data_IF_422353352276
#
_entry.id   IF_422353352276
#
_cell.length_a   1.000
_cell.length_b   1.000
_cell.length_c   1.000
_cell.angle_alpha   90.00
_cell.angle_beta   90.00
_cell.angle_gamma   90.00
#
_symmetry.space_group_name_H-M   'P 1'
#
loop_
_entity.id
_entity.type
_entity.pdbx_description
1 polymer ?
#
# COMPACT_ATOMS: atom_id res chain seq x y z
N UNK A 1 0.57 9.87 9.81
CA UNK A 1 -0.34 10.34 9.99
C UNK A 1 -1.62 9.22 9.85
N UNK A 2 -1.20 7.77 9.37
CA UNK A 2 -1.89 6.83 9.50
C UNK A 2 -1.62 5.93 10.65
N UNK A 3 -0.65 5.66 11.31
CA UNK A 3 -0.29 5.03 12.36
C UNK A 3 -0.38 5.78 13.04
N UNK A 4 -1.20 7.51 13.75
CA UNK A 4 -1.89 7.89 14.38
C UNK A 4 -2.91 7.67 14.44
N UNK A 5 -3.77 7.50 13.45
CA UNK A 5 -4.96 7.16 13.14
C UNK A 5 -5.54 5.66 13.50
N UNK A 6 -4.54 4.92 13.30
CA UNK A 6 -4.58 3.49 13.90
C UNK A 6 -4.65 3.65 15.32
N UNK A 7 -3.04 3.87 16.11
CA UNK A 7 -3.69 3.47 17.70
C UNK A 7 -5.02 4.55 17.75
N UNK A 8 -5.38 5.57 17.66
CA UNK A 8 -6.49 6.26 18.08
C UNK A 8 -7.90 5.45 18.06
N UNK A 9 -7.91 4.73 16.85
CA UNK A 9 -8.88 3.53 16.78
C UNK A 9 -8.68 2.33 17.81
N UNK A 10 -7.45 1.94 17.70
CA UNK A 10 -7.60 0.53 18.69
C UNK A 10 -7.94 1.20 19.98
N UNK A 11 -7.83 2.00 20.81
CA UNK A 11 -7.58 3.09 22.15
C UNK A 11 -9.13 2.84 22.03
N UNK A 12 -9.58 3.15 20.89
CA UNK A 12 -11.96 3.70 21.01
C UNK A 12 -12.11 2.19 20.66
N UNK A 13 -11.62 1.33 19.85
CA UNK A 13 -12.08 -0.30 19.75
C UNK A 13 -11.87 -0.96 21.57
N UNK A 14 -11.36 -0.42 22.24
CA UNK A 14 -11.20 -1.04 23.59
C UNK A 14 -11.64 -0.87 24.67
N UNK A 15 -11.99 1.15 24.34
CA UNK A 15 -12.85 1.61 25.48
C UNK A 15 -14.41 1.26 24.95
N UNK A 16 -14.56 1.01 23.81
CA UNK A 16 -16.05 0.18 23.29
C UNK A 16 -16.25 -1.07 23.87
N UNK A 17 -15.14 -2.07 23.94
CA UNK A 17 -15.26 -3.28 24.25
C UNK A 17 -15.51 -3.23 25.95
N UNK A 18 -14.66 -2.22 26.75
CA UNK A 18 -14.62 -2.33 28.21
C UNK A 18 -16.69 -1.63 28.61
N UNK A 19 -17.53 -1.15 27.74
CA UNK A 19 -18.22 -0.22 27.31
C UNK A 19 -19.21 -1.56 27.13
N UNK A 20 -19.17 -2.38 26.34
CA UNK A 20 -19.81 -3.23 25.93
C UNK A 20 -20.35 -4.07 27.01
N UNK A 21 -19.00 -5.02 27.37
CA UNK A 21 -19.37 -5.27 28.41
C UNK A 21 -20.21 -5.18 30.17
N UNK A 22 -19.45 -3.88 30.05
CA UNK A 22 -20.26 -3.35 31.24
C UNK A 22 -21.65 -3.53 31.33
N UNK A 23 -22.71 -3.05 30.06
CA UNK A 23 -23.78 -3.71 29.48
C UNK A 23 -24.56 -4.97 29.96
N UNK A 24 -23.32 -5.83 28.62
CA UNK A 24 -24.03 -7.12 28.92
C UNK A 24 -24.64 -7.25 30.35
N UNK A 25 -23.04 -7.05 31.19
CA UNK A 25 -23.40 -7.66 32.72
C UNK A 25 -24.68 -7.03 33.43
N UNK A 26 -25.00 -5.93 33.05
CA UNK A 26 -26.61 -5.22 33.14
C UNK A 26 -27.25 -5.86 32.77
N UNK A 27 -27.55 -6.27 31.15
CA UNK A 27 -28.53 -6.98 30.73
C UNK A 27 -28.67 -8.08 31.36
N UNK A 28 -27.79 -8.89 31.94
CA UNK A 28 -28.19 -10.14 32.99
C UNK A 28 -28.91 -10.33 33.96
N UNK A 29 -28.42 -9.15 34.86
CA UNK A 29 -28.93 -8.37 35.76
C UNK A 29 -30.42 -7.97 35.68
N UNK A 30 -30.65 -7.45 34.65
CA UNK A 30 -32.17 -7.36 34.27
C UNK A 30 -33.15 -8.40 33.74
N UNK A 31 -32.24 -8.94 32.84
CA UNK A 31 -32.95 -11.02 32.66
C UNK A 31 -33.26 -11.04 33.41
N UNK A 32 -32.73 -11.23 34.95
CA UNK A 32 -32.86 -12.29 35.36
C UNK A 32 -34.55 -11.72 36.12
N UNK A 33 -34.62 -10.15 36.23
CA UNK A 33 -35.31 -9.56 37.23
C UNK A 33 -36.68 -9.42 36.23
N UNK A 34 -36.38 -9.21 34.70
CA UNK A 34 -37.42 -9.39 33.76
C UNK A 34 -38.33 -10.73 33.89
N UNK A 35 -37.58 -11.56 33.90
CA UNK A 35 -37.84 -13.06 33.92
C UNK A 35 -38.93 -13.59 35.09
N UNK A 36 -38.12 -13.30 35.84
CA UNK A 36 -39.24 -13.26 37.19
C UNK A 36 -40.47 -12.45 37.06
N UNK A 37 -40.52 -11.49 36.92
CA UNK A 37 -41.68 -10.45 36.73
C UNK A 37 -42.55 -11.40 35.97
N UNK A 38 -42.04 -12.02 34.45
CA UNK A 38 -42.51 -12.41 33.48
C UNK A 38 -43.31 -13.68 33.96
N UNK A 39 -42.78 -14.25 34.59
CA UNK A 39 -43.60 -15.57 35.93
C UNK A 39 -44.34 -15.25 36.77
N UNK A 40 -44.20 -14.83 37.29
CA UNK A 40 -45.06 -14.03 38.33
C UNK A 40 -46.40 -13.66 37.64
N UNK A 41 -46.30 -12.60 36.54
CA UNK A 41 -47.22 -12.02 35.73
C UNK A 41 -47.73 -13.54 35.49
N UNK A 42 -47.04 -14.26 34.70
CA UNK A 42 -47.82 -15.46 33.93
C UNK A 42 -48.64 -16.35 34.95
N UNK A 43 -47.85 -16.32 35.96
CA UNK A 43 -48.40 -17.02 37.26
C UNK A 43 -49.95 -16.58 37.34
N UNK A 44 -50.02 -15.19 37.22
CA UNK A 44 -51.14 -14.58 38.12
C UNK A 44 -52.21 -14.36 36.80
N UNK A 45 -51.93 -14.25 35.42
CA UNK A 45 -53.09 -14.68 34.56
C UNK A 45 -53.90 -15.92 34.02
N UNK A 46 -52.33 -17.16 34.46
CA UNK A 46 -53.32 -18.53 34.38
C UNK A 46 -54.17 -18.44 35.90
N UNK A 47 -53.44 -17.84 36.75
CA UNK A 47 -54.90 -18.49 38.12
C UNK A 47 -55.84 -17.44 37.58
N UNK A 48 -56.43 -16.06 37.31
CA UNK A 48 -57.62 -15.83 37.00
C UNK A 48 -58.00 -16.87 35.81
N UNK A 49 -57.57 -16.60 35.07
CA UNK A 49 -58.28 -17.78 34.06
C UNK A 49 -59.06 -19.09 34.52
N UNK A 50 -58.36 -19.59 35.88
CA UNK A 50 -58.39 -21.10 36.26
C UNK A 50 -59.91 -20.49 37.28
N UNK A 51 -59.54 -19.37 38.02
CA UNK A 51 -60.85 -18.59 38.61
C UNK A 51 -61.81 -18.51 37.95
N UNK A 52 -61.81 -17.58 36.72
CA UNK A 52 -63.26 -17.96 35.72
C UNK A 52 -63.50 -19.03 35.42
N UNK A 53 -62.85 -20.07 35.70
CA UNK A 53 -63.76 -21.77 35.20
C UNK A 53 -64.09 -21.59 36.41
N UNK A 54 -63.31 -21.94 37.30
CA UNK A 54 -64.32 -22.47 38.58
C UNK A 54 -65.64 -21.18 38.95
N UNK A 55 -65.59 -20.59 38.60
CA UNK A 55 -66.79 -19.25 38.89
C UNK A 55 -68.00 -19.85 37.76
N UNK A 56 -67.58 -19.92 36.60
CA UNK A 56 -68.70 -20.71 35.57
C UNK A 56 -69.30 -22.07 35.88
N UNK A 57 -68.53 -23.35 36.39
CA UNK A 57 -68.88 -24.40 37.48
C UNK A 57 -69.91 -23.92 38.14
N UNK A 58 -69.44 -23.21 39.50
CA UNK A 58 -70.01 -22.84 40.52
C UNK A 58 -71.46 -22.47 40.26
N UNK A 59 -71.45 -21.40 38.92
CA UNK A 59 -72.47 -20.88 38.65
C UNK A 59 -73.54 -21.82 38.44
N UNK A 60 -73.09 -22.48 37.59
CA UNK A 60 -74.29 -23.39 36.34
C UNK A 60 -74.68 -24.52 37.88
N UNK A 61 -73.92 -25.00 38.83
CA UNK A 61 -73.94 -26.00 39.92
C UNK A 61 -75.14 -24.84 40.58
N UNK A 62 -74.92 -23.87 41.22
CA UNK A 62 -75.86 -23.30 42.02
C UNK A 62 -77.53 -23.19 41.13
N UNK A 63 -77.28 -22.97 39.87
CA UNK A 63 -78.19 -22.48 38.93
C UNK A 63 -79.40 -23.66 38.59
N UNK A 64 -78.42 -24.92 38.44
CA UNK A 64 -79.17 -26.02 37.97
C UNK A 64 -79.70 -27.11 39.09
N UNK A 65 -79.94 -26.55 40.29
CA UNK A 65 -81.21 -27.25 41.33
C UNK A 65 -82.31 -26.88 41.13
N UNK A 66 -82.69 -25.53 40.81
CA UNK A 66 -84.38 -25.07 41.16
C UNK A 66 -84.98 -24.89 39.72
N UNK A 67 -85.79 -25.52 39.73
CA UNK A 67 -86.79 -25.08 38.20
C UNK A 67 -87.20 -23.64 38.32
N UNK A 68 -87.10 -22.88 36.81
CA UNK A 68 -87.61 -21.58 36.22
C UNK A 68 -86.20 -20.79 35.33
N UNK A 69 -87.10 -20.76 33.95
CA UNK A 69 -86.52 -19.78 33.31
C UNK A 69 -86.00 -18.62 33.52
N UNK A 70 -86.56 -18.27 34.54
CA UNK A 70 -85.72 -16.87 35.37
C UNK A 70 -84.85 -16.87 36.03
N UNK A 71 -84.04 -18.01 36.35
CA UNK A 71 -82.77 -18.25 36.44
C UNK A 71 -81.88 -17.67 35.90
N UNK A 72 -81.79 -18.52 34.56
CA UNK A 72 -81.17 -18.18 33.42
C UNK A 72 -80.83 -16.79 33.11
N UNK A 73 -81.47 -15.96 33.20
CA UNK A 73 -81.44 -14.57 33.10
C UNK A 73 -80.62 -13.98 34.62
N UNK A 74 -80.41 -14.61 35.79
CA UNK A 74 -79.45 -14.08 36.44
C UNK A 74 -78.30 -14.53 36.40
N UNK A 75 -78.39 -16.19 36.12
CA UNK A 75 -76.93 -16.33 35.95
C UNK A 75 -75.71 -15.65 34.52
N UNK A 76 -77.24 -15.34 33.74
CA UNK A 76 -76.11 -15.20 32.23
C UNK A 76 -75.67 -13.13 32.60
N UNK A 77 -76.53 -12.92 33.85
CA UNK A 77 -75.61 -11.52 34.34
C UNK A 77 -75.00 -11.76 34.91
N UNK A 78 -74.57 -12.68 35.66
CA UNK A 78 -73.70 -13.03 37.10
C UNK A 78 -72.48 -13.42 36.16
N UNK A 79 -72.46 -14.16 35.19
CA UNK A 79 -71.59 -14.87 34.48
C UNK A 79 -70.89 -13.36 33.25
N UNK A 80 -71.96 -12.76 32.93
CA UNK A 80 -71.34 -11.56 31.93
C UNK A 80 -70.60 -10.14 32.85
N UNK A 81 -71.02 -10.09 34.34
CA UNK A 81 -70.10 -9.36 35.09
C UNK A 81 -68.82 -9.73 35.47
N UNK A 82 -68.86 -10.95 36.09
CA UNK A 82 -67.93 -11.68 37.15
C UNK A 82 -67.06 -12.17 36.41
N UNK A 83 -67.32 -13.47 34.97
CA UNK A 83 -66.37 -13.73 33.86
C UNK A 83 -65.69 -12.73 32.95
N UNK A 84 -66.44 -11.92 32.80
CA UNK A 84 -65.50 -10.69 31.88
C UNK A 84 -64.77 -9.51 32.25
N UNK A 85 -64.82 -9.59 33.71
CA UNK A 85 -64.57 -9.10 34.41
C UNK A 85 -62.92 -9.86 35.27
N UNK A 86 -63.00 -10.42 35.14
CA UNK A 86 -61.76 -12.03 34.94
C UNK A 86 -61.13 -12.24 34.77
N UNK A 87 -61.54 -12.54 33.13
CA UNK A 87 -60.74 -12.47 32.01
C UNK A 87 -60.34 -11.35 31.67
N UNK A 88 -61.10 -9.90 31.25
CA UNK A 88 -60.01 -8.73 31.31
C UNK A 88 -58.98 -8.71 32.22
N UNK A 89 -59.31 -9.12 33.29
CA UNK A 89 -57.75 -9.12 34.44
C UNK A 89 -56.70 -10.09 33.83
N UNK A 90 -56.83 -11.20 33.54
CA UNK A 90 -56.30 -11.85 32.80
C UNK A 90 -55.51 -11.56 31.77
N UNK A 91 -56.61 -10.70 30.21
CA UNK A 91 -55.62 -10.69 29.22
C UNK A 91 -54.91 -9.52 29.51
N UNK A 92 -54.93 -8.42 30.73
CA UNK A 92 -54.34 -7.37 30.58
C UNK A 92 -53.18 -7.83 31.35
N UNK A 93 -52.92 -8.94 32.17
CA UNK A 93 -51.54 -9.55 32.62
C UNK A 93 -50.73 -10.16 31.86
N UNK A 94 -51.58 -10.65 30.38
CA UNK A 94 -50.88 -11.47 29.27
C UNK A 94 -50.25 -10.07 28.35
N UNK A 95 -50.89 -8.99 28.38
CA UNK A 95 -50.18 -8.24 27.53
C UNK A 95 -49.12 -7.47 28.47
N UNK A 96 -49.04 -7.26 29.50
CA UNK A 96 -48.22 -6.96 30.04
C UNK A 96 -47.06 -7.54 30.27
N UNK A 97 -46.69 -9.14 30.40
CA UNK A 97 -45.55 -9.97 30.06
C UNK A 97 -45.84 -9.74 28.92
N UNK A 98 -46.05 -9.80 27.82
CA UNK A 98 -45.79 -9.65 26.30
C UNK A 98 -44.94 -8.31 26.44
N UNK A 99 -45.54 -7.27 26.62
CA UNK A 99 -44.76 -6.03 26.94
C UNK A 99 -42.59 -6.18 27.42
N UNK A 100 -43.30 -6.77 28.51
CA UNK A 100 -41.67 -7.10 29.22
C UNK A 100 -41.12 -8.24 28.42
N UNK A 101 -41.21 -9.09 28.00
CA UNK A 101 -40.58 -9.90 27.01
C UNK A 101 -40.17 -9.14 25.69
N UNK A 102 -40.52 -8.52 24.41
CA UNK A 102 -40.30 -7.59 23.99
C UNK A 102 -39.53 -6.43 24.62
N UNK A 103 -39.70 -5.86 25.43
CA UNK A 103 -38.29 -4.73 26.14
C UNK A 103 -37.13 -6.05 26.26
N UNK A 104 -37.16 -7.19 27.00
CA UNK A 104 -36.27 -7.77 26.90
C UNK A 104 -35.48 -8.23 25.69
N UNK A 105 -35.80 -8.63 24.21
CA UNK A 105 -35.56 -8.41 22.89
C UNK A 105 -34.73 -7.19 22.65
N UNK A 106 -35.67 -6.37 22.85
CA UNK A 106 -34.94 -4.68 22.46
C UNK A 106 -33.80 -4.46 22.94
N UNK A 107 -33.55 -4.80 24.67
CA UNK A 107 -32.12 -4.85 25.09
C UNK A 107 -30.95 -5.42 24.29
N UNK A 108 -31.59 -7.30 24.69
CA UNK A 108 -30.73 -7.59 23.51
C UNK A 108 -30.31 -7.39 22.22
N UNK A 109 -31.07 -7.08 21.57
CA UNK A 109 -30.69 -6.55 20.22
C UNK A 109 -29.52 -5.31 20.02
N UNK A 110 -30.18 -3.87 20.83
CA UNK A 110 -29.23 -3.15 21.13
C UNK A 110 -27.54 -3.74 21.19
N UNK A 111 -27.19 -4.69 22.52
CA UNK A 111 -25.96 -5.45 22.89
C UNK A 111 -25.18 -5.60 21.53
N UNK A 112 -26.06 -7.00 20.54
CA UNK A 112 -25.34 -7.60 19.39
C UNK A 112 -25.50 -5.90 18.36
N UNK A 113 -26.27 -4.72 18.36
CA UNK A 113 -25.94 -3.93 17.32
C UNK A 113 -24.65 -3.54 17.89
N UNK A 114 -24.37 -3.35 19.15
CA UNK A 114 -22.63 -2.75 19.80
C UNK A 114 -22.17 -3.77 19.22
N UNK A 115 -21.54 -5.20 19.49
CA UNK A 115 -20.79 -5.79 18.86
C UNK A 115 -20.43 -5.57 17.29
N UNK A 116 -21.68 -5.87 16.54
CA UNK A 116 -21.15 -5.43 15.01
C UNK A 116 -20.82 -4.35 14.50
N UNK A 117 -21.06 -3.10 15.53
CA UNK A 117 -20.36 -2.01 15.66
C UNK A 117 -19.01 -1.95 15.79
N UNK A 118 -18.13 -2.95 16.93
CA UNK A 118 -17.01 -2.81 17.01
C UNK A 118 -16.09 -3.94 16.31
N UNK A 119 -17.10 -5.07 15.86
CA UNK A 119 -16.17 -5.78 14.86
C UNK A 119 -15.70 -5.19 13.07
N UNK A 120 -16.84 -4.17 13.14
CA UNK A 120 -16.76 -3.25 11.86
C UNK A 120 -15.65 -2.39 11.81
N UNK A 121 -15.32 -1.81 12.88
CA UNK A 121 -14.39 -1.06 13.61
C UNK A 121 -12.92 -1.73 13.41
N UNK A 122 -13.15 -2.85 13.66
CA UNK A 122 -12.06 -3.67 13.77
C UNK A 122 -11.37 -4.14 12.29
N UNK A 123 -12.21 -5.00 11.45
CA UNK A 123 -11.95 -5.02 9.90
C UNK A 123 -11.68 -3.53 9.32
N UNK A 124 -12.51 -2.33 9.66
CA UNK A 124 -11.41 -0.96 9.03
C UNK A 124 -9.91 -1.23 9.55
N UNK A 125 -9.80 -1.64 11.12
CA UNK A 125 -8.36 -1.64 11.17
C UNK A 125 -7.43 -2.27 10.21
N UNK A 126 -8.01 -3.42 10.61
CA UNK A 126 -7.21 -4.37 9.29
C UNK A 126 -7.02 -4.13 7.95
N UNK A 127 -7.94 -3.29 7.18
CA UNK A 127 -7.90 -2.94 5.85
C UNK A 127 -7.15 -1.38 5.85
N UNK A 128 -6.87 -1.08 6.78
CA UNK A 128 -5.68 0.42 7.21
C UNK A 128 -4.18 -0.09 7.23
N UNK A 129 -4.38 -1.24 8.31
CA UNK A 129 -2.96 -1.99 8.04
C UNK A 129 -2.55 -2.63 7.00
N UNK A 130 -3.63 -3.61 6.08
CA UNK A 130 -3.16 -4.01 4.93
C UNK A 130 -2.69 -2.71 3.83
N UNK A 131 -3.67 -1.57 3.67
CA UNK A 131 -3.18 -0.98 2.53
C UNK A 131 -1.76 -0.02 2.92
N UNK A 132 -1.92 -0.08 4.38
CA UNK A 132 -0.02 0.26 4.64
C UNK A 132 0.90 -0.72 4.07
N UNK A 133 1.04 -1.74 4.47
CA UNK A 133 1.96 -2.79 3.81
C UNK A 133 2.06 -3.11 2.26
N UNK A 134 0.80 -2.78 1.56
CA UNK A 134 0.87 -2.76 0.33
C UNK A 134 1.20 -1.02 -0.18
N UNK A 135 1.26 -0.62 0.20
CA UNK A 135 1.96 1.06 -0.07
C UNK A 135 3.59 0.81 -0.12
N UNK A 136 3.89 0.22 0.95
CA UNK A 136 5.23 -0.20 1.23
C UNK A 136 5.79 -1.31 0.11
N UNK A 137 5.15 -2.50 -0.04
CA UNK A 137 5.29 -3.13 -0.83
C UNK A 137 5.33 -2.67 -2.70
N UNK A 138 4.50 -1.98 -3.01
CA UNK A 138 4.64 -1.38 -3.89
C UNK A 138 6.06 -0.32 -5.17
N UNK A 139 5.79 0.93 -3.05
CA UNK A 139 7.42 1.50 -3.34
C UNK A 139 8.99 0.58 -3.83
N UNK A 140 9.16 -0.80 -2.90
CA UNK A 140 9.65 -1.75 -2.76
C UNK A 140 9.97 -2.66 -4.25
N UNK A 141 8.40 -3.00 -4.62
CA UNK A 141 8.44 -3.11 -6.28
C UNK A 141 9.27 -1.81 -7.25
N UNK A 142 8.76 -1.28 -6.83
CA UNK A 142 9.38 -0.22 -7.90
C UNK A 142 10.40 0.16 -7.83
N UNK A 143 11.63 0.15 -6.89
CA UNK A 143 12.61 0.14 -5.86
C UNK A 143 13.46 -1.18 -7.25
N UNK A 144 12.63 -2.48 -7.23
CA UNK A 144 13.59 -3.69 -7.64
C UNK A 144 13.19 -3.20 -9.10
N UNK A 145 12.26 -3.12 -9.88
CA UNK A 145 11.94 -2.83 -11.04
C UNK A 145 12.85 -2.15 -11.51
N UNK A 146 13.17 -1.04 -11.33
CA UNK A 146 14.08 0.13 -11.22
C UNK A 146 15.66 -0.69 -11.51
N UNK A 147 16.01 -0.88 -10.79
CA UNK A 147 17.32 -1.74 -10.36
C UNK A 147 17.27 -3.09 -11.34
N UNK A 148 16.42 -3.96 -11.95
CA UNK A 148 16.91 -5.08 -12.51
C UNK A 148 16.85 -4.15 -14.14
N UNK A 149 15.60 -2.99 -14.44
CA UNK A 149 15.97 -2.68 -15.36
C UNK A 149 17.40 -1.71 -15.61
N UNK A 150 17.78 -1.16 -15.03
CA UNK A 150 19.31 -0.54 -14.43
C UNK A 150 20.56 -1.82 -14.72
N UNK A 151 20.60 -2.78 -14.25
CA UNK A 151 21.39 -3.92 -14.44
C UNK A 151 20.98 -4.86 -15.75
N UNK A 152 20.34 -4.92 -16.62
CA UNK A 152 19.50 -5.30 -17.86
C UNK A 152 20.49 -3.98 -18.62
N UNK A 153 19.96 -2.87 -18.56
CA UNK A 153 21.14 -1.83 -18.94
C UNK A 153 22.77 -1.77 -19.07
N UNK A 154 23.22 -2.62 -18.15
CA UNK A 154 24.45 -2.31 -17.73
C UNK A 154 25.16 -4.06 -18.67
N UNK A 155 23.94 -5.10 -18.57
CA UNK A 155 24.38 -6.17 -19.50
C UNK A 155 24.44 -6.20 -20.81
N UNK A 156 23.82 -5.10 -20.68
CA UNK A 156 23.70 -4.51 -22.84
C UNK A 156 24.46 -3.60 -23.20
N UNK A 157 25.14 -2.56 -22.29
CA UNK A 157 26.17 -1.93 -22.12
C UNK A 157 27.59 -2.80 -22.19
N UNK A 158 27.71 -4.10 -21.75
CA UNK A 158 29.03 -4.63 -21.63
C UNK A 158 28.75 -5.22 -22.79
N UNK A 159 27.85 -5.48 -23.39
CA UNK A 159 27.51 -6.36 -24.78
C UNK A 159 27.74 -5.33 -25.46
N UNK A 160 27.37 -4.47 -25.78
CA UNK A 160 27.92 -3.12 -26.63
C UNK A 160 29.13 -2.94 -26.41
N UNK A 161 30.03 -2.94 -25.80
CA UNK A 161 31.32 -2.98 -25.58
C UNK A 161 32.02 -3.95 -26.27
N UNK A 162 32.01 -4.74 -27.13
CA UNK A 162 32.48 -5.84 -27.79
C UNK A 162 32.01 -5.62 -29.20
N UNK A 163 31.35 -4.50 -29.75
CA UNK A 163 30.71 -4.00 -31.01
C UNK A 163 31.63 -2.73 -31.01
N UNK A 164 32.16 -2.28 -30.15
CA UNK A 164 33.38 -1.07 -30.34
C UNK A 164 34.18 -1.49 -31.50
N UNK A 165 34.62 -0.79 -31.66
CA UNK A 165 35.98 -0.77 -33.36
C UNK A 165 36.90 0.53 -33.50
N UNK A 166 37.40 -0.04 -33.98
CA UNK A 166 38.97 1.25 -34.37
C UNK A 166 39.72 0.31 -35.39
N UNK A 167 40.02 1.29 -36.39
CA UNK A 167 41.13 0.97 -37.60
C UNK A 167 42.29 0.76 -37.34
N UNK A 168 42.93 0.08 -37.50
CA UNK A 168 44.68 -0.30 -36.97
C UNK A 168 44.98 0.60 -38.35
N UNK A 169 46.00 1.74 -37.79
CA UNK A 169 46.82 2.52 -38.42
C UNK A 169 47.94 2.34 -39.54
N UNK A 170 48.30 0.77 -39.19
CA UNK A 170 49.27 0.15 -39.95
C UNK A 170 49.62 -0.20 -41.00
N UNK A 171 48.34 0.60 -41.61
CA UNK A 171 49.03 -0.10 -43.43
C UNK A 171 47.98 -1.57 -43.72
N UNK A 172 47.37 -1.96 -42.62
CA UNK A 172 46.68 -3.11 -42.98
C UNK A 172 45.04 -2.77 -42.57
N UNK A 173 43.77 -3.18 -43.40
CA UNK A 173 42.72 -2.71 -42.72
C UNK A 173 42.31 -3.45 -41.83
N UNK A 174 42.73 -3.63 -40.99
CA UNK A 174 42.23 -4.80 -40.08
C UNK A 174 41.57 -3.93 -38.86
N UNK A 175 40.61 -4.52 -38.37
CA UNK A 175 39.00 -3.81 -37.81
C UNK A 175 39.92 -4.92 -36.44
N UNK A 176 39.98 -3.82 -35.48
CA UNK A 176 40.14 -3.98 -34.13
C UNK A 176 38.81 -4.27 -32.97
N UNK A 177 38.11 -4.78 -32.68
CA UNK A 177 36.91 -4.61 -31.97
C UNK A 177 37.41 -4.85 -30.63
N UNK A 178 36.19 -4.23 -29.47
CA UNK A 178 35.94 -4.54 -28.46
C UNK A 178 37.26 -3.73 -26.94
N UNK A 179 37.60 -4.65 -26.21
CA UNK A 179 38.34 -3.97 -25.10
C UNK A 179 39.54 -3.69 -25.73
N UNK A 180 40.20 -4.57 -26.63
CA UNK A 180 41.74 -4.61 -27.36
C UNK A 180 41.41 -2.98 -28.18
N UNK A 181 40.10 -3.19 -28.63
CA UNK A 181 40.24 -1.27 -29.73
C UNK A 181 39.96 -0.53 -29.16
N UNK A 182 39.50 -0.20 -27.58
CA UNK A 182 39.92 0.83 -26.69
C UNK A 182 41.37 1.49 -26.53
N UNK A 183 42.31 0.18 -26.43
CA UNK A 183 43.25 0.60 -25.91
C UNK A 183 44.18 0.92 -27.11
N UNK A 184 43.89 0.20 -28.18
CA UNK A 184 44.55 0.66 -29.47
C UNK A 184 44.26 2.32 -29.96
N UNK A 185 42.95 2.43 -29.74
CA UNK A 185 42.25 3.83 -29.76
C UNK A 185 42.49 4.89 -29.10
N UNK A 186 43.15 4.22 -27.44
CA UNK A 186 43.63 5.41 -27.02
C UNK A 186 45.23 5.74 -26.92
N UNK A 187 45.96 4.82 -27.32
CA UNK A 187 47.03 4.80 -27.49
C UNK A 187 47.61 5.81 -28.84
N UNK A 188 46.59 5.32 -30.04
CA UNK A 188 46.55 6.31 -30.85
C UNK A 188 45.86 7.59 -30.91
N UNK A 189 45.25 7.94 -29.83
CA UNK A 189 45.02 9.59 -29.20
C UNK A 189 46.27 10.22 -28.58
N UNK A 190 46.49 9.30 -27.72
CA UNK A 190 47.69 10.04 -27.31
C UNK A 190 49.15 9.95 -27.81
N UNK A 191 49.44 9.37 -29.11
CA UNK A 191 50.31 10.12 -29.92
C UNK A 191 50.05 11.15 -30.87
N UNK A 192 48.27 10.89 -31.45
CA UNK A 192 48.18 12.19 -31.80
C UNK A 192 47.78 13.54 -31.43
N UNK A 193 48.25 14.21 -29.68
CA UNK A 193 48.31 14.83 -29.01
C UNK A 193 49.42 15.10 -28.91
N UNK A 194 50.40 13.83 -28.73
CA UNK A 194 51.91 14.44 -28.68
C UNK A 194 52.49 15.18 -29.72
N UNK A 195 52.24 14.41 -31.03
CA UNK A 195 52.55 15.12 -32.15
C UNK A 195 52.26 16.23 -32.46
N UNK A 196 51.03 16.94 -31.82
CA UNK A 196 50.30 18.21 -31.86
C UNK A 196 50.89 19.12 -31.02
N UNK A 197 51.80 19.25 -30.85
CA UNK A 197 52.60 20.57 -29.68
C UNK A 197 51.72 21.84 -29.49
N UNK A 198 50.78 22.25 -30.11
CA UNK A 198 49.83 23.53 -30.83
C UNK A 198 48.57 23.57 -31.06
N UNK A 199 48.09 22.58 -31.56
CA UNK A 199 46.56 22.18 -32.01
C UNK A 199 45.52 22.36 -31.02
N UNK A 200 44.17 23.09 -31.55
CA UNK A 200 43.37 22.72 -30.39
C UNK A 200 42.61 21.48 -30.45
N UNK A 201 42.48 21.24 -29.28
CA UNK A 201 42.38 19.75 -28.70
C UNK A 201 41.21 19.13 -29.66
N UNK A 202 40.36 19.95 -29.78
CA UNK A 202 39.18 19.92 -30.98
C UNK A 202 39.63 19.15 -31.96
N UNK A 203 40.48 19.89 -32.73
CA UNK A 203 40.59 19.58 -34.18
C UNK A 203 42.10 18.55 -34.14
N UNK A 204 42.62 17.74 -32.99
CA UNK A 204 43.21 16.54 -32.50
C UNK A 204 42.17 15.56 -32.81
N UNK A 205 41.09 15.58 -31.84
CA UNK A 205 40.39 14.57 -31.65
C UNK A 205 39.64 14.06 -32.57
N UNK A 206 38.90 15.31 -33.61
CA UNK A 206 38.21 14.96 -34.72
C UNK A 206 38.91 14.50 -35.71
N UNK A 207 40.62 14.91 -35.58
CA UNK A 207 41.41 14.12 -36.86
C UNK A 207 41.82 12.54 -36.33
N UNK A 208 41.79 12.06 -35.13
CA UNK A 208 41.75 11.34 -34.80
C UNK A 208 40.88 10.53 -35.22
N UNK A 209 39.85 10.83 -34.62
CA UNK A 209 38.13 9.84 -34.70
C UNK A 209 38.09 9.74 -36.18
N UNK A 210 38.22 10.59 -37.25
CA UNK A 210 37.65 10.03 -38.85
C UNK A 210 39.18 9.53 -39.60
N UNK A 211 40.70 9.68 -38.63
CA UNK A 211 42.14 8.51 -39.25
C UNK A 211 41.40 6.95 -38.64
N UNK A 212 41.14 6.59 -37.45
CA UNK A 212 40.91 5.42 -37.10
C UNK A 212 39.88 5.10 -37.17
N UNK A 213 38.96 5.48 -38.00
CA UNK A 213 37.61 5.62 -38.08
C UNK A 213 36.60 4.63 -36.77
N UNK A 214 36.97 5.45 -35.87
CA UNK A 214 36.18 5.38 -34.31
C UNK A 214 34.99 4.92 -34.16
N UNK A 215 34.63 3.46 -34.10
CA UNK A 215 33.27 3.51 -34.29
C UNK A 215 32.61 2.94 -32.87
N UNK A 216 31.54 3.41 -32.17
CA UNK A 216 31.18 3.39 -31.29
C UNK A 216 30.15 2.36 -30.93
N UNK A 217 29.44 1.47 -32.31
CA UNK A 217 28.00 0.92 -32.29
C UNK A 217 27.26 1.33 -31.21
N UNK A 218 26.93 0.37 -30.27
CA UNK A 218 25.50 0.74 -29.54
C UNK A 218 26.05 1.17 -28.39
N UNK A 219 27.41 1.31 -28.24
CA UNK A 219 27.74 1.37 -26.44
C UNK A 219 27.75 3.16 -26.60
N UNK A 220 27.64 3.82 -26.99
CA UNK A 220 27.54 5.27 -26.88
C UNK A 220 26.07 5.78 -26.62
N UNK A 221 24.61 4.82 -27.49
CA UNK A 221 23.65 5.05 -27.13
C UNK A 221 23.08 4.12 -26.23
N UNK A 222 23.60 2.97 -25.73
CA UNK A 222 23.36 2.45 -24.11
C UNK A 222 23.60 3.36 -23.33
N UNK A 223 24.63 3.73 -23.42
CA UNK A 223 25.62 4.64 -22.15
C UNK A 223 24.26 5.75 -21.69
N UNK A 224 24.12 6.43 -23.02
CA UNK A 224 23.23 7.91 -22.46
C UNK A 224 21.90 7.39 -22.28
N UNK A 225 21.30 5.76 -22.86
CA UNK A 225 20.29 5.74 -22.00
C UNK A 225 20.21 5.26 -20.57
N UNK A 226 21.65 4.74 -20.05
CA UNK A 226 21.61 4.57 -18.72
C UNK A 226 21.91 6.07 -17.71
N UNK A 227 22.68 6.80 -18.57
CA UNK A 227 23.02 8.00 -18.04
C UNK A 227 21.33 8.63 -17.79
N UNK A 228 20.86 8.51 -19.00
CA UNK A 228 19.48 9.44 -18.90
C UNK A 228 18.58 9.17 -17.34
N UNK A 229 18.50 7.76 -17.58
CA UNK A 229 17.70 6.63 -16.54
C UNK A 229 18.24 7.25 -15.00
N UNK A 230 19.51 7.38 -14.71
CA UNK A 230 20.13 7.62 -13.83
C UNK A 230 19.80 9.06 -12.93
N UNK A 231 20.19 9.87 -14.54
CA UNK A 231 18.89 11.43 -13.84
C UNK A 231 17.42 11.47 -13.07
N UNK A 232 16.68 10.41 -13.72
CA UNK A 232 15.46 10.78 -13.41
C UNK A 232 15.32 9.96 -11.87
N UNK A 233 16.01 9.24 -11.55
CA UNK A 233 16.14 9.23 -9.88
C UNK A 233 15.98 10.23 -8.80
N UNK A 234 15.68 10.44 -7.69
CA UNK A 234 14.89 11.05 -7.10
C UNK A 234 16.33 11.26 -5.57
N UNK A 235 16.68 9.26 -5.33
CA UNK A 235 17.54 9.77 -3.87
C UNK A 235 18.46 10.40 -4.42
N UNK A 236 19.30 10.81 -4.08
CA UNK A 236 20.87 11.19 -3.70
C UNK A 236 21.62 9.89 -3.67
N UNK A 237 21.19 9.20 -2.44
CA UNK A 237 22.25 7.84 -2.37
C UNK A 237 22.78 6.79 -2.63
N UNK A 238 21.28 6.36 -3.41
CA UNK A 238 21.26 5.39 -4.06
C UNK A 238 21.39 5.38 -5.77
N UNK A 239 21.17 6.74 -5.90
CA UNK A 239 22.12 7.43 -7.67
C UNK A 239 23.49 7.18 -7.46
N UNK A 240 23.80 7.76 -6.16
CA UNK A 240 25.52 7.60 -6.14
C UNK A 240 25.93 6.11 -6.70
N UNK A 241 25.76 5.02 -5.79
CA UNK A 241 25.96 3.81 -5.53
C UNK A 241 25.75 3.11 -6.92
N UNK A 242 24.32 3.43 -7.72
CA UNK A 242 24.49 2.80 -8.98
C UNK A 242 25.63 4.00 -10.13
N UNK A 243 26.00 4.75 -9.78
CA UNK A 243 26.64 5.44 -10.42
C UNK A 243 28.09 5.14 -10.59
N UNK A 244 28.68 4.77 -9.46
CA UNK A 244 29.64 4.26 -9.11
C UNK A 244 30.03 2.58 -9.90
N UNK A 245 28.36 2.08 -9.54
CA UNK A 245 28.87 -0.13 -10.47
C UNK A 245 28.92 0.44 -11.79
N UNK A 246 28.43 1.51 -12.06
CA UNK A 246 28.51 2.22 -13.84
C UNK A 246 30.02 2.34 -13.84
N UNK A 247 30.70 3.30 -13.12
CA UNK A 247 31.78 3.67 -13.72
C UNK A 247 32.88 2.67 -13.17
N UNK A 248 32.70 1.50 -12.60
CA UNK A 248 33.51 0.10 -12.40
C UNK A 248 33.25 -0.61 -13.25
N UNK A 249 31.86 -0.73 -13.96
CA UNK A 249 31.58 -1.77 -15.08
C UNK A 249 32.53 -1.17 -16.36
N UNK A 250 32.63 0.04 -16.76
CA UNK A 250 33.27 0.41 -18.13
C UNK A 250 34.87 0.50 -17.83
N UNK A 251 35.29 0.27 -18.74
CA UNK A 251 37.20 0.00 -18.65
C UNK A 251 37.91 1.49 -18.65
N UNK A 252 38.81 1.54 -17.81
CA UNK A 252 39.42 2.99 -17.54
C UNK A 252 39.37 4.06 -19.15
N UNK A 253 40.04 3.01 -20.36
CA UNK A 253 40.35 3.45 -21.63
C UNK A 253 38.85 4.10 -22.22
N UNK A 254 37.95 3.19 -22.21
CA UNK A 254 36.81 3.46 -22.91
C UNK A 254 36.32 4.71 -22.21
N UNK A 255 35.84 4.87 -21.19
CA UNK A 255 35.76 5.99 -20.14
C UNK A 255 36.68 7.71 -20.89
N UNK A 256 37.99 7.06 -20.89
CA UNK A 256 38.92 8.27 -21.37
C UNK A 256 38.22 8.94 -22.78
N UNK A 257 38.27 7.73 -23.56
CA UNK A 257 37.49 7.73 -25.44
C UNK A 257 36.09 8.46 -24.99
N UNK A 258 35.34 7.96 -24.15
CA UNK A 258 34.11 8.63 -24.10
C UNK A 258 34.16 10.03 -23.77
N UNK A 259 34.95 10.42 -22.23
CA UNK A 259 35.18 12.15 -21.83
C UNK A 259 35.08 12.89 -23.00
N UNK A 260 36.66 12.40 -24.46
CA UNK A 260 36.82 13.35 -25.41
C UNK A 260 35.35 13.29 -26.50
N UNK A 261 34.54 12.04 -26.51
CA UNK A 261 33.63 12.04 -27.33
C UNK A 261 32.41 13.05 -27.00
N UNK A 262 31.82 12.80 -25.66
CA UNK A 262 31.09 13.52 -25.05
C UNK A 262 31.34 14.91 -25.08
N UNK A 263 32.17 15.68 -24.42
CA UNK A 263 32.86 16.81 -24.26
C UNK A 263 32.82 17.68 -25.77
N UNK A 264 33.30 16.94 -26.89
CA UNK A 264 33.78 17.33 -28.49
C UNK A 264 31.88 17.25 -29.18
N UNK A 265 31.75 15.91 -29.30
CA UNK A 265 30.29 15.83 -29.67
C UNK A 265 29.55 15.60 -29.41
N UNK A 266 29.02 15.69 -28.29
CA UNK A 266 27.91 15.62 -27.34
C UNK A 266 27.09 16.99 -27.20
N UNK A 267 25.49 16.50 -27.65
CA UNK A 267 24.66 17.01 -27.35
C UNK A 267 24.64 17.71 -25.58
N UNK A 268 24.62 19.28 -25.75
CA UNK A 268 24.25 20.39 -24.51
C UNK A 268 24.06 19.70 -23.52
N UNK A 269 22.41 19.10 -23.51
CA UNK A 269 21.59 18.62 -22.53
C UNK A 269 22.34 17.06 -22.08
N UNK A 270 23.28 16.14 -23.02
CA UNK A 270 23.72 15.24 -22.37
C UNK A 270 25.23 15.47 -21.72
N UNK A 271 25.48 16.67 -22.12
CA UNK A 271 26.78 16.86 -21.18
C UNK A 271 26.41 17.53 -19.63
N UNK A 272 25.38 18.40 -19.77
CA UNK A 272 24.70 19.10 -18.65
C UNK A 272 24.25 17.66 -17.71
N UNK A 273 23.79 16.49 -18.11
CA UNK A 273 23.26 15.41 -17.01
C UNK A 273 24.32 14.69 -16.60
N UNK A 274 25.74 14.12 -17.46
CA UNK A 274 26.66 14.03 -17.25
C UNK A 274 27.55 14.43 -16.28
N UNK A 275 27.84 16.03 -16.06
CA UNK A 275 28.39 16.90 -15.03
C UNK A 275 27.28 16.64 -13.85
N UNK A 276 26.24 17.02 -14.02
CA UNK A 276 25.15 16.85 -13.07
C UNK A 276 25.61 15.70 -12.20
N UNK A 277 25.88 14.31 -12.60
CA UNK A 277 25.91 13.13 -12.07
C UNK A 277 27.18 13.04 -11.82
N UNK A 278 28.29 14.01 -11.47
CA UNK A 278 29.32 13.96 -11.68
C UNK A 278 30.29 12.60 -12.19
N UNK A 279 29.84 12.07 -13.63
CA UNK A 279 30.22 11.06 -14.14
C UNK A 279 31.96 10.66 -13.90
N UNK A 280 32.49 11.75 -14.39
CA UNK A 280 34.19 11.79 -14.83
C UNK A 280 34.75 12.12 -13.85
N UNK A 281 34.20 12.44 -12.28
CA UNK A 281 34.85 12.92 -11.24
C UNK A 281 36.24 12.43 -11.02
N UNK A 282 36.34 11.06 -11.08
CA UNK A 282 37.89 10.48 -10.98
C UNK A 282 38.91 10.55 -11.60
N UNK A 283 38.63 11.24 -13.03
CA UNK A 283 38.94 11.79 -14.28
C UNK A 283 39.72 12.98 -13.78
N UNK A 284 38.58 13.65 -13.00
CA UNK A 284 39.02 15.38 -12.82
C UNK A 284 39.47 15.60 -12.15
N UNK A 285 39.77 14.56 -11.01
CA UNK A 285 39.94 14.88 -9.29
C UNK A 285 41.99 14.11 -9.60
N UNK A 286 41.90 13.16 -10.39
CA UNK A 286 43.41 12.56 -10.48
C UNK A 286 43.81 12.52 -11.57
N UNK A 287 44.80 11.58 -11.91
CA UNK A 287 45.84 11.56 -13.35
C UNK A 287 45.34 10.39 -14.15
N UNK A 288 44.19 10.71 -14.37
CA UNK A 288 43.06 9.91 -15.20
C UNK A 288 43.12 10.05 -16.72
N UNK A 289 43.06 11.60 -17.19
CA UNK A 289 42.97 12.12 -18.60
C UNK A 289 44.41 11.46 -18.59
N UNK A 290 44.43 11.91 -20.69
CA UNK A 290 45.53 12.51 -21.02
C UNK A 290 46.02 13.51 -21.13
N UNK A 291 45.95 14.75 -20.37
CA UNK A 291 46.60 15.72 -20.57
C UNK A 291 45.21 16.26 -19.25
N UNK A 292 45.92 16.65 -17.86
CA UNK A 292 45.26 17.68 -16.90
C UNK A 292 44.23 18.69 -17.36
N UNK A 293 44.79 19.71 -18.52
CA UNK A 293 44.08 20.90 -18.90
C UNK A 293 42.94 20.20 -19.81
N UNK A 294 42.94 19.82 -20.37
CA UNK A 294 41.38 18.96 -21.26
C UNK A 294 40.33 18.86 -20.24
N UNK A 295 40.70 18.77 -18.52
CA UNK A 295 39.03 18.96 -18.04
C UNK A 295 38.39 20.20 -18.44
N UNK A 296 38.73 21.34 -19.00
CA UNK A 296 38.30 22.57 -19.69
C UNK A 296 37.43 22.44 -20.81
N UNK A 297 37.37 21.43 -21.63
CA UNK A 297 36.88 20.80 -22.78
C UNK A 297 35.28 20.87 -22.40
N UNK A 298 34.88 20.64 -20.75
CA UNK A 298 33.47 20.25 -19.63
C UNK A 298 33.09 21.97 -19.65
N UNK A 299 34.05 22.44 -19.27
CA UNK A 299 34.04 23.81 -18.35
C UNK A 299 33.76 25.15 -19.62
N UNK A 300 33.70 24.95 -20.99
CA UNK A 300 34.14 25.56 -22.18
C UNK A 300 32.26 25.77 -22.05
N UNK A 301 31.43 25.18 -21.68
CA UNK A 301 29.73 24.45 -21.90
C UNK A 301 28.99 25.03 -20.35
N UNK A 302 29.56 25.44 -19.23
CA UNK A 302 29.06 26.60 -18.84
C UNK A 302 28.86 27.67 -18.99
#
# INVERSE_FOLDING_TARGET
MVSKNTEQLEGEIDKDYVTVASRERQLDKDTSKITFKIKIGTGLAWSFTVVGLFLIVYGILKTGSTDGLLKLNELGDFLSGTLASAWALAGMFFIYVSFLAQTLELKQAKVDTLYARIEMKQSRLEVMKQKEALDYQIDTSKLNQYENLFFSFLELLSRSIQTFSVNQMLGYDSVVKGLNASKIGLSNLHMDFEQRNDIDDLTAYASFKRRVKLNWGDFLPTFLVIIKHLKLRQSDSHREYLLDILRIKIPKNFRILLFYEIALFGKVETKDIIVELDFFKDFIEGDGLLFKEHVRLFDRFK
#
